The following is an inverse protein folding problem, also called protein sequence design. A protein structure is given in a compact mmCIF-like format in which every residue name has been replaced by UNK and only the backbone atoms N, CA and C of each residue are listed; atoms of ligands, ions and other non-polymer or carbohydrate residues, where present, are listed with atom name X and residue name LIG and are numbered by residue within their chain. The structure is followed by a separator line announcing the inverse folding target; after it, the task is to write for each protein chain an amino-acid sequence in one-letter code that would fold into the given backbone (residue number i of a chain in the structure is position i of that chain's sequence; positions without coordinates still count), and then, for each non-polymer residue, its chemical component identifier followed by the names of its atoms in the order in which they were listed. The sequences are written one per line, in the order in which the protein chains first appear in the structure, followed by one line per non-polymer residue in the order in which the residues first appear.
data_IF_059273970082
#
_entry.id   IF_059273970082
#
_cell.length_a   1.000
_cell.length_b   1.000
_cell.length_c   1.000
_cell.angle_alpha   90.00
_cell.angle_beta   90.00
_cell.angle_gamma   90.00
#
_symmetry.space_group_name_H-M   'P 1'
#
loop_
_entity.id
_entity.type
_entity.pdbx_description
1 polymer ?
#
# COMPACT_ATOMS: atom_id res chain seq x y z
N UNK A 1 14.48 5.38 21.89
CA UNK A 1 14.72 5.28 20.33
C UNK A 1 14.06 5.84 19.32
N UNK A 2 14.21 6.86 18.64
CA UNK A 2 13.53 7.69 17.68
C UNK A 2 12.79 5.78 16.47
N UNK A 3 11.35 6.00 16.73
CA UNK A 3 10.89 5.21 15.50
C UNK A 3 11.18 5.59 14.37
N UNK A 4 12.08 5.22 13.36
CA UNK A 4 12.06 5.57 11.96
C UNK A 4 10.81 5.69 11.10
N UNK A 5 9.89 4.46 11.43
CA UNK A 5 8.90 4.35 10.81
C UNK A 5 7.63 5.56 10.91
N UNK A 6 7.47 5.99 12.24
CA UNK A 6 6.89 6.69 12.54
C UNK A 6 7.14 8.55 11.59
N UNK A 7 8.62 8.63 11.71
CA UNK A 7 9.32 9.97 10.74
C UNK A 7 8.63 9.96 9.29
N UNK A 8 8.95 8.45 8.88
CA UNK A 8 8.60 8.41 7.52
C UNK A 8 7.25 8.46 7.29
N UNK A 9 6.36 8.25 8.06
CA UNK A 9 4.61 7.91 7.82
C UNK A 9 4.65 9.37 7.86
N UNK A 10 5.18 10.56 8.83
CA UNK A 10 4.91 11.77 9.37
C UNK A 10 5.17 12.41 7.83
N UNK A 11 6.44 11.83 6.98
CA UNK A 11 6.78 12.44 5.76
C UNK A 11 5.92 12.17 4.97
N UNK A 12 5.41 11.07 4.62
CA UNK A 12 4.87 10.80 3.32
C UNK A 12 3.02 11.49 3.93
N UNK A 13 2.97 11.70 4.97
CA UNK A 13 1.49 12.60 5.09
C UNK A 13 1.17 13.48 3.65
N UNK A 14 0.40 13.87 3.13
CA UNK A 14 0.36 14.82 2.00
C UNK A 14 0.32 16.09 2.55
N UNK A 15 -0.47 16.35 4.22
CA UNK A 15 -0.93 17.34 4.88
C UNK A 15 0.68 18.28 5.56
N UNK A 16 2.05 17.30 5.85
CA UNK A 16 3.01 17.64 6.20
C UNK A 16 3.75 17.52 5.06
N UNK A 17 3.72 17.46 3.87
CA UNK A 17 4.77 17.76 2.36
C UNK A 17 4.13 18.88 2.61
N UNK A 18 2.55 19.22 2.25
CA UNK A 18 2.35 20.67 2.10
C UNK A 18 2.86 21.89 3.15
N UNK A 19 2.79 21.44 4.20
CA UNK A 19 3.95 22.43 5.06
C UNK A 19 5.26 22.46 4.67
N UNK A 20 5.58 21.47 4.78
CA UNK A 20 7.01 21.33 4.04
C UNK A 20 7.63 21.99 3.20
N UNK A 21 6.96 21.81 2.04
CA UNK A 21 6.69 23.05 0.42
C UNK A 21 6.71 24.11 0.91
N UNK A 22 5.64 24.72 1.79
CA UNK A 22 5.52 26.51 2.13
C UNK A 22 6.00 26.66 2.79
N UNK A 23 6.85 26.33 3.96
CA UNK A 23 7.84 26.17 4.53
C UNK A 23 9.33 26.81 3.48
N UNK A 24 9.38 25.88 2.79
CA UNK A 24 10.68 25.66 2.12
C UNK A 24 10.46 26.91 0.82
N UNK A 25 9.43 27.39 0.05
CA UNK A 25 8.61 28.11 -0.46
C UNK A 25 8.93 29.54 -0.14
N UNK A 26 8.35 29.65 1.10
CA UNK A 26 8.63 31.20 1.46
C UNK A 26 9.89 31.67 2.52
N UNK A 27 10.59 30.44 2.58
CA UNK A 27 11.72 30.83 3.42
C UNK A 27 13.14 31.05 2.16
N UNK A 28 12.70 30.54 0.75
CA UNK A 28 13.57 30.96 -0.23
C UNK A 28 13.37 32.14 -1.13
N UNK A 29 11.55 32.64 -0.84
CA UNK A 29 11.47 33.95 -1.48
C UNK A 29 11.70 34.97 -0.05
N UNK A 30 11.77 34.88 0.65
CA UNK A 30 12.26 35.78 1.98
C UNK A 30 14.19 35.77 2.44
N UNK A 31 14.79 34.85 1.34
CA UNK A 31 15.83 34.39 1.30
C UNK A 31 16.47 35.53 0.06
N UNK A 32 15.98 35.47 -1.23
CA UNK A 32 15.79 36.05 -2.34
C UNK A 32 15.17 37.25 -2.10
N UNK A 33 14.47 38.14 -1.80
CA UNK A 33 14.02 39.34 -1.39
C UNK A 33 15.12 39.84 -0.72
N UNK A 34 15.83 39.49 0.61
CA UNK A 34 17.02 40.00 1.28
C UNK A 34 18.13 39.83 0.31
N UNK A 35 18.26 39.12 -0.57
CA UNK A 35 19.58 39.36 -1.53
C UNK A 35 19.18 40.46 -2.67
N UNK A 36 18.39 40.66 -3.38
CA UNK A 36 18.05 40.97 -4.67
C UNK A 36 17.61 42.20 -4.89
N UNK A 37 16.74 42.84 -3.18
CA UNK A 37 16.04 44.08 -3.00
C UNK A 37 16.98 45.11 -2.09
N UNK A 38 17.36 46.12 -2.60
CA UNK A 38 17.81 46.91 -1.43
C UNK A 38 16.70 47.56 -0.27
N UNK A 39 17.83 47.91 0.84
CA UNK A 39 16.90 48.34 2.01
C UNK A 39 15.48 49.04 2.13
N UNK A 40 15.41 50.00 1.21
CA UNK A 40 14.44 51.06 1.08
C UNK A 40 13.19 50.57 0.12
N UNK A 41 13.60 49.12 -0.92
CA UNK A 41 12.40 48.32 -0.93
C UNK A 41 12.08 47.53 0.04
N UNK A 42 12.76 47.13 0.48
CA UNK A 42 12.37 46.28 1.95
C UNK A 42 11.69 46.95 2.57
N UNK A 43 11.84 47.97 2.86
CA UNK A 43 11.25 49.09 3.94
C UNK A 43 9.57 49.49 3.00
N UNK A 44 9.47 49.69 1.81
CA UNK A 44 8.28 49.37 1.50
C UNK A 44 7.64 48.49 1.26
N UNK A 45 7.82 47.25 1.47
CA UNK A 45 7.71 45.73 1.77
C UNK A 45 7.10 45.21 3.01
N UNK A 46 7.54 46.39 3.75
CA UNK A 46 7.06 46.18 6.05
C UNK A 46 7.72 44.90 6.04
N UNK A 47 8.97 44.57 5.11
CA UNK A 47 9.64 43.25 5.82
C UNK A 47 11.20 43.44 6.28
N UNK A 48 11.08 44.59 5.92
CA UNK A 48 12.60 44.95 6.63
C UNK A 48 13.04 44.35 8.61
N UNK A 49 11.70 45.07 9.16
CA UNK A 49 12.16 44.65 10.72
C UNK A 49 11.82 42.95 10.91
N UNK A 50 10.83 42.28 10.10
CA UNK A 50 11.16 40.98 10.26
C UNK A 50 12.26 40.56 9.68
N UNK A 51 13.19 40.62 8.60
CA UNK A 51 14.12 40.02 8.10
C UNK A 51 15.55 40.53 9.26
N UNK A 52 15.30 41.48 9.75
CA UNK A 52 16.51 41.96 10.52
C UNK A 52 16.92 41.52 11.47
N UNK A 53 15.38 40.81 12.44
CA UNK A 53 15.19 40.23 13.30
C UNK A 53 15.12 38.67 13.23
N UNK A 54 14.24 38.01 12.38
CA UNK A 54 14.54 36.70 12.28
C UNK A 54 14.85 35.96 10.70
N UNK A 55 16.10 36.74 10.36
CA UNK A 55 16.61 36.50 8.50
C UNK A 55 17.29 35.63 8.49
N UNK A 56 18.54 35.73 9.64
CA UNK A 56 19.14 34.13 10.45
C UNK A 56 18.89 32.74 10.29
N UNK A 57 17.77 32.78 10.77
CA UNK A 57 16.73 31.66 10.99
C UNK A 57 16.19 30.80 9.11
N UNK A 58 15.82 31.78 8.57
CA UNK A 58 15.32 31.71 7.16
C UNK A 58 16.37 30.45 6.56
N UNK A 59 17.87 30.53 6.45
CA UNK A 59 18.89 29.74 6.11
C UNK A 59 18.41 28.52 6.98
N UNK A 60 18.39 28.27 7.86
CA UNK A 60 18.10 26.93 8.30
C UNK A 60 16.80 25.98 8.33
N UNK A 61 14.98 26.93 8.06
CA UNK A 61 13.77 26.42 7.65
C UNK A 61 14.01 26.10 6.31
N UNK A 62 15.06 27.05 5.53
CA UNK A 62 14.83 26.42 3.93
C UNK A 62 15.57 25.11 4.06
N UNK A 63 16.69 24.88 4.68
CA UNK A 63 17.70 23.64 4.55
C UNK A 63 17.38 22.78 5.16
N UNK A 64 16.30 22.83 6.36
CA UNK A 64 15.63 21.29 7.00
C UNK A 64 14.38 21.63 6.44
N UNK A 65 13.91 22.44 5.22
CA UNK A 65 12.28 21.69 4.23
C UNK A 65 12.82 21.21 3.11
N UNK A 66 13.93 21.31 2.93
CA UNK A 66 14.61 20.85 1.55
C UNK A 66 15.26 19.65 1.85
N UNK A 67 15.61 19.56 3.15
CA UNK A 67 16.23 17.85 3.45
C UNK A 67 15.16 16.94 3.53
N UNK A 68 14.07 17.77 4.41
CA UNK A 68 12.75 16.38 4.64
C UNK A 68 11.88 16.52 3.32
N UNK A 69 12.21 17.18 2.60
CA UNK A 69 11.31 16.68 0.82
C UNK A 69 11.97 15.90 0.30
N UNK A 70 13.28 15.82 0.45
CA UNK A 70 14.65 14.95 -0.26
C UNK A 70 14.31 13.47 0.37
N UNK A 71 14.25 13.62 2.13
CA UNK A 71 13.84 12.37 2.36
C UNK A 71 12.74 11.73 2.33
N UNK A 72 11.40 12.42 2.43
CA UNK A 72 10.12 12.38 1.50
C UNK A 72 10.21 11.70 0.27
N UNK A 73 10.58 12.24 -0.89
CA UNK A 73 10.68 11.69 -1.66
C UNK A 73 11.43 10.24 -2.49
N UNK A 74 12.92 9.92 -1.33
CA UNK A 74 13.55 8.85 -1.68
C UNK A 74 12.42 7.79 -1.22
N UNK A 75 12.15 8.25 0.35
CA UNK A 75 11.03 7.16 0.99
C UNK A 75 10.04 6.88 0.17
N UNK A 76 9.18 7.70 -0.48
CA UNK A 76 8.17 7.22 -1.43
C UNK A 76 8.05 6.60 -2.75
N UNK A 77 9.64 6.77 -3.27
CA UNK A 77 9.47 5.29 -3.99
C UNK A 77 10.18 4.26 -3.55
N UNK A 78 11.08 4.28 -2.54
CA UNK A 78 10.84 3.19 -2.07
C UNK A 78 10.13 2.41 -1.56
N UNK A 79 9.46 2.73 -0.68
CA UNK A 79 7.79 2.16 -0.71
C UNK A 79 7.19 1.43 -1.71
N UNK A 80 7.28 2.25 -2.85
CA UNK A 80 6.18 1.96 -4.11
C UNK A 80 7.30 0.90 -4.77
N UNK A 81 8.23 0.97 -4.62
CA UNK A 81 9.15 -0.34 -5.17
C UNK A 81 8.75 -1.74 -4.59
N UNK A 82 9.07 -1.33 -3.20
CA UNK A 82 8.23 -2.55 -2.42
C UNK A 82 7.49 -3.02 -2.36
N UNK A 83 6.31 -2.49 -2.37
CA UNK A 83 4.82 -3.16 -2.99
C UNK A 83 4.61 -3.07 -4.19
N UNK A 84 5.06 -3.09 -5.18
CA UNK A 84 5.35 -3.46 -6.36
C UNK A 84 5.63 -5.29 -6.55
N UNK A 85 7.19 -4.95 -5.62
CA UNK A 85 7.83 -6.11 -5.59
C UNK A 85 7.01 -7.36 -5.04
N UNK A 86 6.32 -7.06 -3.88
CA UNK A 86 5.11 -7.64 -3.21
C UNK A 86 4.60 -8.38 -3.75
N UNK A 87 4.02 -7.48 -4.30
CA UNK A 87 2.49 -7.84 -5.22
C UNK A 87 3.03 -8.59 -6.60
N UNK A 88 4.05 -8.29 -7.23
CA UNK A 88 4.55 -9.45 -7.98
C UNK A 88 4.81 -10.57 -7.83
N UNK A 89 5.59 -10.57 -6.45
CA UNK A 89 5.87 -11.93 -5.80
C UNK A 89 4.31 -12.94 -5.44
N UNK A 90 3.74 -12.05 -5.05
CA UNK A 90 2.01 -12.70 -5.28
C UNK A 90 1.56 -13.23 -6.19
N UNK A 91 1.46 -12.76 -7.07
CA UNK A 91 1.08 -12.62 -8.26
C UNK A 91 1.43 -13.95 -8.94
N UNK A 92 2.51 -14.26 -8.65
CA UNK A 92 3.50 -15.35 -9.45
C UNK A 92 3.30 -16.28 -8.44
N UNK A 93 2.86 -16.68 -7.24
CA UNK A 93 2.82 -17.83 -6.45
C UNK A 93 1.27 -18.08 -6.50
N UNK A 94 0.37 -17.03 -6.79
CA UNK A 94 -1.04 -16.96 -7.27
C UNK A 94 -1.06 -18.11 -8.39
N UNK A 95 -0.16 -17.71 -9.75
CA UNK A 95 -0.16 -18.32 -11.41
C UNK A 95 0.36 -19.65 -11.08
N UNK A 96 1.66 -20.20 -10.09
CA UNK A 96 1.90 -21.45 -9.59
C UNK A 96 0.26 -21.82 -9.11
N UNK A 97 -0.15 -21.74 -8.45
CA UNK A 97 -1.38 -22.48 -7.79
C UNK A 97 -2.43 -22.60 -8.98
N UNK A 98 -2.86 -21.64 -9.83
CA UNK A 98 -3.54 -22.12 -10.74
C UNK A 98 -3.06 -22.71 -11.78
N UNK A 99 -1.76 -23.03 -11.61
CA UNK A 99 -1.06 -24.29 -12.92
C UNK A 99 -0.81 -26.02 -11.82
N UNK A 100 -1.11 -25.84 -10.39
CA UNK A 100 -1.25 -27.00 -9.60
C UNK A 100 -2.54 -27.92 -9.99
N UNK A 101 -2.24 -28.83 -10.31
CA UNK A 101 -3.70 -29.68 -10.93
C UNK A 101 -4.01 -29.95 -9.80
N UNK A 102 -3.91 -30.06 -8.42
CA UNK A 102 -4.63 -30.45 -7.48
C UNK A 102 -5.27 -29.40 -6.78
N UNK A 103 -4.55 -27.66 -6.79
CA UNK A 103 -5.12 -26.44 -6.61
C UNK A 103 -6.66 -26.62 -7.62
N UNK A 104 -6.14 -26.99 -9.13
CA UNK A 104 -7.33 -27.22 -9.79
C UNK A 104 -8.36 -27.47 -9.98
N UNK A 105 -7.99 -28.75 -8.86
CA UNK A 105 -9.28 -29.37 -8.70
C UNK A 105 -10.44 -28.63 -7.86
N UNK A 106 -10.24 -27.99 -6.91
CA UNK A 106 -11.05 -27.35 -6.06
C UNK A 106 -11.45 -25.83 -6.81
N UNK A 107 -10.41 -25.33 -7.48
CA UNK A 107 -10.88 -23.72 -7.93
C UNK A 107 -11.59 -24.52 -9.09
N UNK A 108 -11.81 -25.45 -9.98
CA UNK A 108 -12.72 -25.81 -10.89
C UNK A 108 -14.25 -26.13 -10.19
N UNK A 109 -14.32 -26.90 -9.21
CA UNK A 109 -15.33 -27.19 -8.06
C UNK A 109 -16.07 -25.84 -7.83
N UNK A 110 -15.45 -24.86 -7.48
CA UNK A 110 -16.05 -23.51 -7.23
C UNK A 110 -16.11 -22.73 -8.08
N UNK A 111 -15.74 -22.64 -9.79
CA UNK A 111 -16.11 -22.51 -10.98
C UNK A 111 -17.43 -22.86 -11.32
N UNK A 112 -17.64 -24.46 -11.04
CA UNK A 112 -18.97 -24.93 -11.94
C UNK A 112 -19.86 -24.31 -10.88
N UNK A 113 -20.18 -24.22 -9.36
CA UNK A 113 -21.01 -23.85 -8.35
C UNK A 113 -21.25 -22.22 -8.29
N UNK A 114 -20.10 -21.70 -8.81
CA UNK A 114 -20.37 -19.97 -8.76
C UNK A 114 -21.84 -19.73 -9.43
N UNK A 115 -22.13 -18.57 -8.68
CA UNK A 115 -21.62 -17.72 -7.17
C UNK A 115 -22.16 -18.39 -6.50
N UNK A 116 -22.50 -19.62 -5.71
CA UNK A 116 -23.21 -20.03 -5.15
C UNK A 116 -21.68 -20.83 -4.06
N UNK A 117 -21.49 -20.83 -3.06
CA UNK A 117 -20.20 -21.09 -2.09
C UNK A 117 -20.41 -22.30 -2.23
N UNK A 118 -18.87 -23.24 -2.18
CA UNK A 118 -18.59 -24.61 -2.39
C UNK A 118 -17.72 -25.22 -0.81
N UNK A 119 -18.61 -25.92 -0.31
CA UNK A 119 -17.50 -26.40 0.53
C UNK A 119 -16.73 -27.36 0.08
N UNK A 120 -15.09 -27.12 0.82
CA UNK A 120 -14.04 -27.48 1.02
C UNK A 120 -13.45 -27.83 2.08
N UNK A 121 -12.27 -29.01 2.71
CA UNK A 121 -12.07 -29.06 3.85
C UNK A 121 -11.14 -28.36 3.91
N UNK A 122 -10.62 -27.78 5.25
CA UNK A 122 -10.19 -26.19 5.88
C UNK A 122 -8.99 -26.61 6.29
N UNK A 123 -8.48 -28.21 6.40
CA UNK A 123 -7.52 -28.82 6.50
C UNK A 123 -6.60 -29.20 5.59
N UNK A 124 -6.92 -29.32 4.16
CA UNK A 124 -5.94 -29.49 3.17
C UNK A 124 -5.07 -28.43 2.78
N UNK A 125 -4.11 -29.10 2.57
CA UNK A 125 -2.76 -28.00 2.38
C UNK A 125 -3.21 -27.17 1.08
N UNK A 126 -3.70 -27.56 0.13
CA UNK A 126 -3.95 -27.33 -1.17
C UNK A 126 -5.28 -25.82 -0.80
N UNK A 127 -6.04 -25.96 -0.67
CA UNK A 127 -7.35 -25.16 0.04
C UNK A 127 -7.17 -24.08 1.39
N UNK A 128 -5.86 -24.44 2.08
CA UNK A 128 -5.43 -23.43 2.88
C UNK A 128 -4.51 -22.33 1.72
N UNK A 129 -3.74 -23.21 1.67
CA UNK A 129 -2.47 -21.88 -0.06
C UNK A 129 -4.00 -21.54 -0.56
N UNK A 130 -4.63 -21.78 -1.17
CA UNK A 130 -5.69 -20.96 -1.70
C UNK A 130 -6.40 -19.65 -1.14
N UNK A 131 -6.56 -19.97 -0.02
CA UNK A 131 -6.82 -18.92 0.96
C UNK A 131 -5.89 -17.88 1.14
N UNK A 132 -4.70 -18.22 1.84
CA UNK A 132 -3.80 -17.27 2.19
C UNK A 132 -3.30 -16.73 1.01
N UNK A 133 -3.30 -17.05 0.00
CA UNK A 133 -2.99 -16.27 -1.42
C UNK A 133 -4.10 -15.94 -2.21
N UNK A 134 -5.31 -15.21 -1.11
CA UNK A 134 -6.45 -14.75 -1.14
C UNK A 134 -7.16 -15.35 -2.80
N UNK A 135 -6.97 -16.42 -3.28
CA UNK A 135 -7.71 -17.17 -4.41
C UNK A 135 -9.30 -17.26 -4.57
N UNK A 136 -9.64 -17.85 -2.93
CA UNK A 136 -10.96 -18.01 -2.41
C UNK A 136 -10.68 -17.42 -1.01
N UNK A 137 -12.33 -16.93 -0.57
CA UNK A 137 -12.59 -17.01 0.81
C UNK A 137 -13.49 -17.81 1.23
N UNK A 138 -13.17 -17.96 2.38
CA UNK A 138 -14.51 -17.93 3.59
C UNK A 138 -15.53 -17.54 3.62
N UNK A 139 -16.99 -17.96 3.21
CA UNK A 139 -17.96 -17.03 3.54
C UNK A 139 -18.50 -17.05 4.99
N UNK A 140 -18.20 -18.15 5.77
CA UNK A 140 -18.92 -18.20 7.34
C UNK A 140 -17.33 -18.55 7.85
N UNK A 141 -17.45 -18.03 8.74
CA UNK A 141 -16.10 -18.09 10.21
C UNK A 141 -16.65 -19.27 11.37
N UNK A 142 -17.80 -19.97 10.91
CA UNK A 142 -18.44 -20.58 11.86
C UNK A 142 -19.21 -21.69 11.25
N UNK A 143 -19.14 -23.14 11.55
CA UNK A 143 -19.91 -23.89 11.09
C UNK A 143 -20.36 -25.19 12.18
N UNK A 144 -21.53 -25.56 11.78
CA UNK A 144 -21.71 -26.37 12.55
C UNK A 144 -21.53 -28.08 12.19
N UNK A 145 -21.22 -28.94 13.23
CA UNK A 145 -20.83 -29.65 12.78
C UNK A 145 -21.24 -30.67 13.87
N UNK A 146 -22.48 -31.50 12.31
CA UNK A 146 -23.10 -32.46 12.83
C UNK A 146 -22.61 -33.69 13.46
N UNK A 147 -21.31 -34.22 12.70
CA UNK A 147 -20.81 -35.56 12.39
C UNK A 147 -19.22 -35.50 13.49
N UNK A 148 -18.87 -36.54 14.03
CA UNK A 148 -17.90 -36.27 14.58
C UNK A 148 -16.97 -36.76 14.25
N UNK A 149 -16.77 -36.94 12.67
CA UNK A 149 -16.25 -37.80 11.85
C UNK A 149 -15.20 -36.08 10.99
N UNK A 150 -16.40 -35.21 11.23
CA UNK A 150 -16.15 -33.62 10.60
C UNK A 150 -15.10 -33.01 11.25
N UNK A 151 -14.54 -33.35 12.70
CA UNK A 151 -13.71 -32.69 13.48
C UNK A 151 -12.31 -32.50 13.13
N UNK A 152 -12.09 -33.62 12.81
CA UNK A 152 -10.42 -33.91 12.13
C UNK A 152 -9.91 -33.14 10.95
N UNK A 153 -11.35 -32.60 9.89
CA UNK A 153 -11.37 -31.90 8.78
C UNK A 153 -12.18 -31.27 8.28
N UNK A 154 -12.97 -29.86 9.08
CA UNK A 154 -14.06 -29.63 8.56
C UNK A 154 -14.37 -29.05 7.51
N UNK A 155 -15.19 -29.12 6.44
CA UNK A 155 -15.56 -28.60 5.75
C UNK A 155 -15.99 -27.11 5.71
N UNK A 156 -15.66 -25.96 5.34
CA UNK A 156 -15.85 -24.44 4.95
C UNK A 156 -16.51 -24.18 3.80
N UNK A 157 -17.61 -23.36 3.76
CA UNK A 157 -18.39 -22.83 2.65
C UNK A 157 -17.00 -21.42 2.14
N UNK A 158 -16.96 -22.05 1.03
CA UNK A 158 -15.71 -21.05 0.59
C UNK A 158 -16.54 -20.53 -1.26
N UNK A 159 -15.54 -19.31 -1.54
CA UNK A 159 -15.80 -18.50 -2.87
C UNK A 159 -14.81 -18.33 -3.71
N UNK A 160 -15.08 -18.35 -5.06
CA UNK A 160 -13.48 -17.29 -5.71
C UNK A 160 -13.63 -15.96 -5.60
N UNK A 161 -12.47 -15.74 -5.01
CA UNK A 161 -12.37 -14.12 -5.30
C UNK A 161 -11.86 -13.67 -6.53
N UNK A 162 -12.14 -12.55 -7.05
CA UNK A 162 -12.07 -11.69 -8.41
C UNK A 162 -10.70 -12.26 -9.35
N UNK A 163 -9.71 -11.90 -8.81
CA UNK A 163 -8.50 -12.48 -9.31
C UNK A 163 -8.37 -14.24 -9.98
N UNK A 164 -9.12 -14.91 -8.83
CA UNK A 164 -9.47 -16.81 -9.18
C UNK A 164 -10.63 -16.83 -10.29
N UNK A 165 -11.53 -15.82 -9.97
CA UNK A 165 -12.37 -15.68 -11.52
C UNK A 165 -12.18 -15.54 -12.81
N UNK A 166 -11.71 -14.12 -12.44
CA UNK A 166 -10.50 -13.92 -14.14
C UNK A 166 -10.28 -14.80 -14.30
N UNK A 167 -9.34 -15.23 -13.71
CA UNK A 167 -8.40 -16.09 -14.64
C UNK A 167 -9.08 -17.71 -14.94
N UNK A 168 -9.74 -18.38 -14.32
CA UNK A 168 -10.83 -19.09 -14.52
C UNK A 168 -11.37 -19.20 -15.68
N UNK A 169 -12.26 -17.86 -15.53
CA UNK A 169 -12.60 -17.85 -16.85
C UNK A 169 -11.63 -17.49 -18.05
N UNK A 170 -10.60 -16.93 -18.27
CA UNK A 170 -9.98 -16.94 -18.69
C UNK A 170 -9.33 -18.39 -19.37
N UNK A 171 -8.86 -19.17 -18.51
CA UNK A 171 -8.84 -20.68 -18.99
C UNK A 171 -9.98 -21.72 -19.83
N UNK A 172 -11.22 -21.29 -19.22
CA UNK A 172 -12.47 -21.87 -19.92
C UNK A 172 -12.18 -21.32 -21.42
N UNK A 173 -12.54 -20.43 -21.45
CA UNK A 173 -12.42 -19.14 -23.07
C UNK A 173 -11.58 -19.96 -24.01
N UNK A 174 -10.13 -20.43 -23.58
CA UNK A 174 -8.93 -20.89 -24.24
C UNK A 174 -8.96 -22.46 -24.50
N UNK A 175 -10.36 -23.37 -24.35
CA UNK A 175 -10.46 -24.42 -23.97
C UNK A 175 -11.81 -24.92 -25.00
N UNK A 176 -12.82 -23.80 -25.21
CA UNK A 176 -13.53 -23.64 -26.45
C UNK A 176 -13.32 -23.17 -27.43
#
# INVERSE_FOLDING_TARGET
MINVDKIIDFLNNPLNKGILWSLGIVSAILLGLNVFLTPEQLHLLYIDSFLNKYGWLLPFIFLFSTVFLIVGFISGKVKKRKEKEEQSALEKIQNELLSDEQALVYLKELWNNHPNPTKLPAYNQKVKLLYQYGLISRTANQIHIDDPEQLDNPYFPYILQPYAEKKMRELNEKKS
#
